data_IF_605194515200
#
_entry.id   IF_605194515200
#
_cell.length_a   1.000
_cell.length_b   1.000
_cell.length_c   1.000
_cell.angle_alpha   90.00
_cell.angle_beta   90.00
_cell.angle_gamma   90.00
#
_symmetry.space_group_name_H-M   'P 1'
#
loop_
_entity.id
_entity.type
_entity.pdbx_description
1 polymer ?
#
# COMPACT_ATOMS: atom_id res chain seq x y z
N UNK A 1 8.04 5.30 -9.15
CA UNK A 1 7.42 6.01 -9.04
C UNK A 1 6.93 6.27 -7.50
N UNK A 2 7.23 5.29 -6.71
CA UNK A 2 7.14 5.64 -4.83
C UNK A 2 8.31 6.34 -4.43
N UNK A 3 8.15 7.63 -4.15
CA UNK A 3 9.19 8.62 -3.54
C UNK A 3 9.86 7.69 -2.23
N UNK A 4 10.81 8.04 -2.01
CA UNK A 4 11.46 7.39 -0.98
C UNK A 4 12.28 8.58 0.43
N UNK A 5 12.19 9.84 -0.58
CA UNK A 5 12.61 10.79 -0.10
C UNK A 5 12.25 11.99 -0.48
N UNK A 6 12.37 13.06 -0.29
CA UNK A 6 12.38 14.62 -0.38
C UNK A 6 13.15 14.77 -1.15
N UNK A 7 13.13 16.61 -1.90
CA UNK A 7 14.34 16.72 -2.84
C UNK A 7 15.15 17.63 -2.42
N UNK A 8 16.34 17.65 -2.53
CA UNK A 8 17.47 18.05 -1.84
C UNK A 8 18.77 18.63 -2.91
N UNK A 9 19.69 19.27 -2.41
CA UNK A 9 20.60 20.33 -3.58
C UNK A 9 21.81 19.63 -2.95
N UNK A 10 22.41 18.50 -3.91
CA UNK A 10 23.60 17.80 -3.26
C UNK A 10 24.86 18.12 -4.38
N UNK A 11 25.83 18.96 -4.09
CA UNK A 11 26.44 19.52 -4.71
C UNK A 11 26.47 20.59 -6.51
N UNK A 12 25.40 21.51 -5.44
CA UNK A 12 24.61 22.23 -6.33
C UNK A 12 23.75 21.70 -7.50
N UNK A 13 23.22 20.36 -7.56
CA UNK A 13 22.73 19.63 -8.60
C UNK A 13 20.98 19.10 -7.41
N UNK A 14 20.22 19.66 -7.73
CA UNK A 14 18.94 18.95 -7.13
C UNK A 14 18.36 17.30 -7.49
N UNK A 15 18.79 16.70 -6.40
CA UNK A 15 18.62 15.21 -6.26
C UNK A 15 17.11 14.97 -5.85
N UNK A 16 16.38 14.62 -6.44
CA UNK A 16 14.87 13.57 -6.49
C UNK A 16 14.92 12.42 -5.73
N UNK A 17 14.48 12.02 -4.64
CA UNK A 17 14.30 10.46 -4.33
C UNK A 17 13.20 10.03 -5.10
N UNK A 18 13.26 9.94 -6.22
CA UNK A 18 12.25 9.27 -7.19
C UNK A 18 12.79 9.02 -8.63
N UNK A 19 12.15 7.40 -8.69
CA UNK A 19 13.10 7.31 -10.26
C UNK A 19 12.36 7.81 -11.04
N UNK A 20 11.19 8.01 -10.98
CA UNK A 20 9.96 8.93 -12.54
C UNK A 20 8.94 9.63 -11.00
N UNK A 21 9.04 10.53 -11.73
CA UNK A 21 7.87 11.21 -10.87
C UNK A 21 6.58 11.41 -11.93
N UNK A 22 5.60 10.47 -11.76
CA UNK A 22 4.67 10.86 -12.87
C UNK A 22 3.01 11.45 -11.84
N UNK A 23 2.58 12.52 -12.82
CA UNK A 23 1.20 12.74 -12.13
C UNK A 23 0.34 12.64 -11.69
N UNK A 24 0.16 11.42 -12.19
CA UNK A 24 -0.95 9.80 -12.66
C UNK A 24 0.32 8.81 -11.42
N UNK A 25 0.91 8.79 -10.14
CA UNK A 25 1.70 8.03 -10.16
C UNK A 25 1.09 6.40 -9.11
N UNK A 26 0.21 7.04 -8.80
CA UNK A 26 -0.56 6.04 -7.72
C UNK A 26 -1.38 5.59 -8.78
N UNK A 27 -2.67 5.58 -9.86
CA UNK A 27 -3.01 5.01 -10.36
C UNK A 27 -2.33 4.05 -11.24
N UNK A 28 -0.79 4.93 -11.70
CA UNK A 28 0.15 3.82 -12.32
C UNK A 28 0.25 2.44 -12.16
N UNK A 29 0.97 2.64 -10.23
CA UNK A 29 1.16 1.44 -9.77
C UNK A 29 -0.09 0.47 -9.57
N UNK A 30 -1.80 0.76 -9.34
CA UNK A 30 -2.24 0.19 -9.10
C UNK A 30 -2.76 -0.47 -10.36
N UNK A 31 -2.57 0.42 -11.34
CA UNK A 31 -3.02 -0.73 -12.77
C UNK A 31 -1.63 -1.52 -12.86
N UNK A 32 -0.44 -1.94 -12.70
CA UNK A 32 0.36 -2.55 -12.72
C UNK A 32 -0.14 -3.53 -12.08
N UNK A 33 -0.54 -3.27 -10.42
CA UNK A 33 -0.63 -4.21 -9.60
C UNK A 33 -2.06 -5.33 -10.12
N UNK A 34 -2.57 -4.70 -10.73
CA UNK A 34 -4.24 -5.03 -11.22
C UNK A 34 -3.77 -6.04 -12.41
N UNK A 35 -2.49 -6.04 -12.82
CA UNK A 35 -2.42 -7.61 -14.01
C UNK A 35 -1.94 -8.25 -13.21
N UNK A 36 -1.56 -8.24 -12.23
CA UNK A 36 -0.87 -9.81 -11.37
C UNK A 36 -2.85 -10.69 -11.34
N UNK A 37 -3.64 -10.13 -11.11
CA UNK A 37 -4.59 -10.80 -11.05
C UNK A 37 -4.85 -12.19 -12.40
N UNK A 38 -4.29 -11.08 -13.48
CA UNK A 38 -4.21 -12.18 -14.97
C UNK A 38 -3.34 -13.09 -14.77
N UNK A 39 -2.24 -13.06 -14.43
CA UNK A 39 -1.46 -14.18 -13.64
C UNK A 39 -1.78 -15.06 -12.98
N UNK A 40 -2.50 -15.30 -12.03
CA UNK A 40 -3.35 -16.19 -11.22
C UNK A 40 -4.25 -17.01 -11.88
N UNK A 41 -4.95 -16.12 -12.80
CA UNK A 41 -6.06 -16.96 -13.59
C UNK A 41 -5.28 -17.60 -14.56
N UNK A 42 -4.44 -17.47 -15.11
CA UNK A 42 -3.39 -17.57 -16.59
C UNK A 42 -2.51 -19.24 -16.18
N UNK A 43 -1.95 -19.14 -14.94
CA UNK A 43 -1.55 -19.75 -13.79
C UNK A 43 -2.38 -21.05 -13.15
N UNK A 44 -4.01 -20.82 -12.84
CA UNK A 44 -5.05 -22.21 -12.20
C UNK A 44 -5.40 -22.56 -14.01
N UNK A 45 -5.32 -21.63 -14.95
CA UNK A 45 -6.02 -22.45 -16.19
C UNK A 45 -4.89 -23.06 -16.93
N UNK A 46 -3.12 -22.94 -17.09
CA UNK A 46 -2.25 -23.28 -17.53
C UNK A 46 -1.81 -24.56 -16.95
N UNK A 47 -2.32 -24.61 -15.37
CA UNK A 47 -2.09 -26.23 -14.74
C UNK A 47 -2.78 -27.42 -15.01
N UNK A 48 -3.57 -27.21 -15.62
CA UNK A 48 -4.47 -28.40 -15.85
C UNK A 48 -5.75 -29.15 -15.39
N UNK A 49 -5.70 -28.32 -13.68
CA UNK A 49 -6.63 -29.25 -12.87
C UNK A 49 -7.77 -28.47 -12.29
N UNK A 50 -8.98 -28.97 -12.27
CA UNK A 50 -9.80 -28.45 -11.55
C UNK A 50 -9.50 -27.88 -10.34
N UNK A 51 -8.86 -28.17 -9.57
CA UNK A 51 -8.92 -27.42 -8.37
C UNK A 51 -7.88 -26.33 -8.50
N UNK A 52 -6.85 -26.28 -9.27
CA UNK A 52 -5.76 -25.25 -9.43
C UNK A 52 -6.88 -24.40 -10.16
N UNK A 53 -7.69 -24.59 -11.09
CA UNK A 53 -8.47 -23.28 -11.70
C UNK A 53 -9.38 -22.98 -10.63
N UNK A 54 -10.26 -23.95 -9.60
CA UNK A 54 -11.11 -23.19 -8.90
C UNK A 54 -10.30 -21.96 -7.45
N UNK A 55 -8.96 -22.32 -7.10
CA UNK A 55 -8.51 -21.72 -6.70
C UNK A 55 -7.97 -20.55 -7.45
N UNK A 56 -7.68 -20.46 -8.67
CA UNK A 56 -7.07 -19.55 -9.38
C UNK A 56 -8.75 -18.44 -9.30
N UNK A 57 -9.80 -19.06 -10.00
CA UNK A 57 -10.79 -17.89 -9.71
C UNK A 57 -11.30 -17.58 -8.72
N UNK A 58 -11.28 -18.24 -7.31
CA UNK A 58 -11.22 -17.54 -5.63
C UNK A 58 -10.33 -16.31 -5.65
N UNK A 59 -9.02 -16.46 -6.38
CA UNK A 59 -8.06 -15.85 -6.10
C UNK A 59 -7.86 -14.09 -6.68
N UNK A 60 -8.68 -14.60 -8.00
CA UNK A 60 -9.07 -13.21 -8.97
C UNK A 60 -10.53 -12.59 -8.74
N UNK A 61 -11.14 -13.35 -8.16
CA UNK A 61 -12.74 -12.41 -7.51
C UNK A 61 -12.07 -12.06 -6.39
N UNK A 62 -11.62 -12.42 -5.32
CA UNK A 62 -11.15 -11.63 -3.68
C UNK A 62 -10.25 -10.54 -4.50
N UNK A 63 -9.30 -10.70 -5.17
CA UNK A 63 -8.41 -9.48 -5.75
C UNK A 63 -8.86 -8.28 -6.88
N UNK A 64 -10.25 -8.59 -7.37
CA UNK A 64 -10.56 -7.70 -8.11
C UNK A 64 -12.02 -6.82 -6.91
N UNK A 65 -12.21 -7.65 -6.30
CA UNK A 65 -13.72 -7.17 -4.98
C UNK A 65 -12.66 -5.91 -3.90
N UNK A 66 -11.76 -6.51 -3.71
CA UNK A 66 -10.84 -5.90 -2.71
C UNK A 66 -9.92 -4.40 -3.46
N UNK A 67 -9.62 -4.34 -4.76
CA UNK A 67 -9.01 -3.60 -5.47
C UNK A 67 -10.01 -2.11 -5.48
N UNK A 68 -11.41 -2.64 -5.67
CA UNK A 68 -12.31 -1.82 -6.18
C UNK A 68 -12.49 -1.07 -5.18
N UNK A 69 -12.59 -1.30 -3.63
CA UNK A 69 -12.70 -0.97 -1.91
C UNK A 69 -12.12 -0.38 -1.96
N UNK A 70 -10.43 -1.01 -2.27
CA UNK A 70 -8.59 0.00 -2.13
C UNK A 70 -8.84 1.38 -2.96
N UNK A 71 -9.14 1.48 -4.11
CA UNK A 71 -9.33 2.75 -4.72
C UNK A 71 -10.42 3.55 -4.35
N UNK A 72 -11.62 2.86 -3.78
CA UNK A 72 -12.82 3.70 -3.35
C UNK A 72 -11.97 4.59 -2.19
N UNK A 73 -11.64 4.02 -1.36
CA UNK A 73 -10.71 4.36 -0.22
C UNK A 73 -9.86 5.22 0.04
N UNK A 74 -8.77 5.36 -1.18
CA UNK A 74 -7.80 6.54 -1.74
C UNK A 74 -8.36 7.54 -2.45
N UNK A 75 -9.62 7.65 -3.32
CA UNK A 75 -10.21 8.72 -3.44
C UNK A 75 -10.37 9.89 -2.41
N UNK A 76 -11.24 9.46 -1.22
CA UNK A 76 -11.14 9.94 -0.24
C UNK A 76 -9.86 11.26 0.77
N UNK A 77 -8.53 10.08 0.61
CA UNK A 77 -7.60 10.67 0.69
C UNK A 77 -6.79 12.02 -0.57
N UNK A 78 -7.51 11.38 -1.70
CA UNK A 78 -6.74 12.19 -3.29
C UNK A 78 -7.62 13.87 -2.94
N UNK A 79 -8.96 13.92 -2.45
CA UNK A 79 -9.76 14.78 -1.96
C UNK A 79 -9.21 15.68 -1.27
N UNK A 80 -8.36 15.22 -0.24
CA UNK A 80 -7.91 15.94 1.50
C UNK A 80 -6.43 16.57 0.89
N UNK A 81 -6.01 15.82 -0.21
CA UNK A 81 -4.27 16.32 -0.41
C UNK A 81 -4.70 17.24 -1.65
N UNK A 82 -5.34 17.18 -2.33
CA UNK A 82 -5.93 17.57 -3.98
C UNK A 82 -5.18 17.22 -5.41
N UNK A 83 -3.95 16.09 -4.97
CA UNK A 83 -2.77 16.05 -5.93
C UNK A 83 -3.20 14.45 -6.03
N UNK A 84 -2.63 13.92 -7.02
CA UNK A 84 -2.64 12.48 -7.57
C UNK A 84 -0.99 11.99 -7.45
N UNK A 85 0.05 12.88 -7.42
CA UNK A 85 1.12 13.02 -7.35
C UNK A 85 1.68 12.05 -6.05
N UNK A 86 2.58 11.39 -5.98
CA UNK A 86 3.18 10.53 -4.77
C UNK A 86 3.90 11.41 -3.63
N UNK A 87 4.88 12.34 -4.95
CA UNK A 87 5.99 12.95 -4.19
C UNK A 87 5.36 14.30 -3.46
N UNK A 88 3.76 14.90 -3.94
CA UNK A 88 3.17 15.92 -3.60
C UNK A 88 2.49 15.54 -2.39
N UNK A 89 2.32 14.64 -2.36
CA UNK A 89 1.27 13.89 -1.22
C UNK A 89 2.20 13.85 0.07
N UNK A 90 3.12 13.32 -0.13
CA UNK A 90 4.34 13.35 0.94
C UNK A 90 4.81 14.56 1.63
N UNK A 91 5.24 14.94 0.46
CA UNK A 91 5.68 16.98 1.36
C UNK A 91 4.34 17.73 1.61
N UNK A 92 3.02 17.70 1.30
CA UNK A 92 2.23 17.99 2.39
C UNK A 92 1.86 17.72 3.85
N UNK A 93 2.46 16.51 3.70
CA UNK A 93 2.44 15.54 4.76
C UNK A 93 3.60 16.08 6.11
N UNK A 94 4.41 17.16 5.99
CA UNK A 94 5.39 17.57 6.77
C UNK A 94 5.01 17.82 8.30
N UNK A 95 4.15 18.58 8.61
CA UNK A 95 2.84 18.96 9.87
C UNK A 95 2.68 17.41 10.12
N UNK A 96 2.41 17.29 11.23
CA UNK A 96 2.54 15.88 12.02
C UNK A 96 0.84 15.60 11.87
N UNK A 97 0.12 16.88 12.59
CA UNK A 97 -1.46 16.69 12.07
C UNK A 97 -1.81 16.52 10.65
N UNK A 98 -1.35 17.16 9.70
CA UNK A 98 -1.84 17.31 8.23
C UNK A 98 -1.31 15.25 7.61
N UNK A 99 -0.88 14.11 8.70
CA UNK A 99 -0.93 12.91 8.33
C UNK A 99 -2.15 12.39 8.03
N UNK A 100 -2.11 11.45 7.11
CA UNK A 100 -3.65 10.67 6.67
C UNK A 100 -4.20 10.12 7.47
N UNK A 101 -3.47 9.27 8.30
CA UNK A 101 -4.34 8.63 9.70
C UNK A 101 -4.74 9.30 10.35
N UNK A 102 -4.91 10.66 10.83
CA UNK A 102 -5.63 11.98 11.44
C UNK A 102 -6.56 12.36 10.73
N UNK A 103 -6.49 12.81 9.40
CA UNK A 103 -7.30 13.39 8.25
C UNK A 103 -8.70 11.81 8.13
N UNK A 104 -8.06 11.09 7.75
CA UNK A 104 -8.80 10.04 6.98
C UNK A 104 -8.93 8.75 8.03
N UNK A 105 -8.62 8.63 9.91
CA UNK A 105 -9.17 7.03 10.30
C UNK A 105 -9.44 5.93 9.43
N UNK A 106 -10.77 6.25 8.91
CA UNK A 106 -11.45 5.44 8.52
C UNK A 106 -10.92 4.66 7.43
N UNK A 107 -10.61 5.78 6.38
CA UNK A 107 -9.69 5.53 5.62
C UNK A 107 -8.21 4.19 5.56
N UNK A 108 -7.66 4.92 6.63
CA UNK A 108 -7.17 4.01 6.86
C UNK A 108 -7.11 2.32 7.20
N UNK A 109 -7.73 2.29 8.50
CA UNK A 109 -8.78 1.18 8.25
C UNK A 109 -8.91 0.22 7.41
N UNK A 110 -9.92 1.12 6.53
CA UNK A 110 -10.70 0.18 5.34
C UNK A 110 -9.53 -0.36 4.25
N UNK A 111 -8.60 0.99 4.04
CA UNK A 111 -7.37 0.92 3.13
C UNK A 111 -6.26 -0.56 3.63
N UNK A 112 -5.74 -0.90 4.90
CA UNK A 112 -5.10 -1.49 5.54
C UNK A 112 -5.85 -2.49 5.61
N UNK A 113 -7.35 -3.23 5.64
CA UNK A 113 -7.55 -4.49 5.35
C UNK A 113 -8.12 -4.62 4.02
N UNK A 114 -8.21 -3.56 3.54
CA UNK A 114 -8.41 -4.39 1.99
C UNK A 114 -6.77 -4.34 1.39
N UNK A 115 -5.98 -3.82 1.63
CA UNK A 115 -5.02 -4.30 0.94
C UNK A 115 -3.85 -5.72 1.85
N UNK A 116 -4.57 -6.48 3.24
CA UNK A 116 -4.18 -7.41 3.72
C UNK A 116 -4.84 -8.57 2.77
N UNK A 117 -6.33 -8.30 2.81
CA UNK A 117 -7.30 -9.00 1.54
C UNK A 117 -6.42 -9.06 0.60
N UNK A 118 -5.96 -8.62 -0.29
CA UNK A 118 -5.29 -7.95 -2.01
C UNK A 118 -4.10 -9.11 -1.59
N UNK A 119 -3.39 -9.10 -0.63
CA UNK A 119 -2.07 -10.19 -0.25
C UNK A 119 -2.06 -11.51 -0.23
N UNK A 120 -3.66 -11.51 0.14
CA UNK A 120 -4.18 -13.22 0.08
C UNK A 120 -3.68 -13.99 1.37
N UNK A 121 -3.41 -13.35 2.28
CA UNK A 121 -2.50 -13.72 3.73
C UNK A 121 -3.65 -14.08 4.66
N UNK A 122 -3.47 -14.94 5.47
CA UNK A 122 -4.01 -14.88 6.70
C UNK A 122 -4.59 -13.81 7.42
N UNK A 123 -5.35 -13.09 7.75
CA UNK A 123 -6.91 -14.03 7.65
C UNK A 123 -7.35 -14.09 6.17
N UNK A 124 -6.95 -13.44 5.26
CA UNK A 124 -7.78 -13.57 3.65
C UNK A 124 -7.41 -14.94 3.20
N UNK A 125 -6.78 -15.64 3.25
CA UNK A 125 -6.26 -16.62 2.41
C UNK A 125 -7.04 -17.85 2.18
N UNK A 126 -7.92 -17.43 1.43
CA UNK A 126 -8.84 -18.16 1.01
C UNK A 126 -8.96 -18.93 -0.44
N UNK A 127 -7.83 -18.04 -1.31
CA UNK A 127 -7.29 -19.04 -2.72
C UNK A 127 -6.91 -20.33 -2.26
N UNK A 128 -5.54 -20.32 -1.46
CA UNK A 128 -4.69 -21.41 -1.13
C UNK A 128 -5.16 -22.73 0.21
N UNK A 129 -6.56 -22.26 0.62
CA UNK A 129 -6.91 -23.09 1.35
C UNK A 129 -6.51 -24.21 1.57
N UNK A 130 -5.22 -25.04 2.35
CA UNK A 130 -5.17 -26.18 2.64
C UNK A 130 -6.12 -27.36 2.53
N UNK A 131 -7.25 -26.82 3.71
CA UNK A 131 -8.07 -27.79 3.92
C UNK A 131 -9.30 -27.88 2.46
N UNK A 132 -9.69 -27.02 1.67
CA UNK A 132 -10.22 -27.20 1.21
C UNK A 132 -10.10 -27.01 -0.86
N UNK A 133 -8.53 -26.87 -1.14
CA UNK A 133 -7.93 -26.23 -2.17
C UNK A 133 -6.73 -27.25 -2.62
N UNK A 134 -6.31 -27.88 -1.45
CA UNK A 134 -5.07 -28.42 -1.12
C UNK A 134 -3.77 -27.41 -1.45
N UNK A 135 -3.83 -26.70 -2.38
CA UNK A 135 -2.61 -25.92 -2.57
C UNK A 135 -3.08 -24.47 -3.63
N UNK A 136 -4.47 -24.62 -3.73
CA UNK A 136 -4.87 -23.51 -4.49
C UNK A 136 -4.14 -24.23 -5.78
N UNK A 137 -3.88 -22.61 -6.65
CA UNK A 137 -3.48 -22.36 -8.08
C UNK A 137 -1.80 -22.39 -8.09
N UNK A 138 -1.21 -23.14 -6.72
CA UNK A 138 0.10 -23.68 -6.57
C UNK A 138 0.22 -24.89 -7.18
N UNK A 139 -0.54 -25.85 -6.91
CA UNK A 139 -0.69 -27.08 -7.17
C UNK A 139 0.29 -27.91 -7.28
N UNK A 140 0.23 -27.35 -9.15
CA UNK A 140 1.46 -28.06 -10.27
C UNK A 140 2.79 -27.31 -10.18
N UNK A 141 2.85 -26.75 -9.58
CA UNK A 141 3.49 -25.70 -9.84
C UNK A 141 4.61 -26.54 -8.60
N UNK A 142 6.45 -26.28 -9.10
CA UNK A 142 7.16 -26.53 -8.00
C UNK A 142 8.64 -25.76 -8.45
N UNK A 143 9.69 -25.86 -7.67
CA UNK A 143 10.57 -25.79 -7.74
C UNK A 143 10.90 -23.94 -7.96
N UNK A 144 11.62 -23.79 -9.15
CA UNK A 144 11.65 -22.43 -9.08
C UNK A 144 10.27 -21.31 -9.66
N UNK A 145 9.42 -21.86 -10.34
CA UNK A 145 8.19 -21.59 -10.59
C UNK A 145 7.24 -21.03 -10.04
N UNK A 146 7.45 -22.19 -8.53
CA UNK A 146 6.94 -21.83 -7.00
C UNK A 146 7.43 -20.44 -6.44
N UNK A 147 8.92 -20.55 -6.70
CA UNK A 147 9.05 -19.84 -5.77
C UNK A 147 9.03 -18.53 -6.26
N UNK A 148 9.00 -18.41 -7.64
CA UNK A 148 8.49 -16.92 -8.23
C UNK A 148 7.16 -16.12 -7.83
N UNK A 149 6.10 -17.47 -7.31
CA UNK A 149 5.18 -16.55 -7.16
C UNK A 149 5.05 -16.15 -5.80
N UNK A 150 6.29 -16.93 -5.04
CA UNK A 150 5.98 -16.58 -3.42
C UNK A 150 6.78 -15.08 -3.57
N UNK A 151 7.85 -14.69 -4.67
CA UNK A 151 8.48 -13.76 -4.38
C UNK A 151 7.77 -12.49 -4.77
N UNK A 152 6.66 -12.85 -6.01
CA UNK A 152 6.15 -11.72 -6.26
C UNK A 152 5.01 -11.63 -5.30
N UNK A 153 4.28 -12.13 -4.03
CA UNK A 153 3.63 -11.77 -2.83
C UNK A 153 4.33 -11.13 -1.70
N UNK A 154 5.69 -11.40 -1.52
CA UNK A 154 6.49 -10.31 -0.90
C UNK A 154 6.68 -9.19 -1.26
N UNK A 155 7.48 -8.74 -2.84
CA UNK A 155 7.39 -7.57 -3.63
C UNK A 155 5.77 -6.61 -3.20
N UNK A 156 4.71 -7.36 -3.19
CA UNK A 156 3.46 -6.75 -3.03
C UNK A 156 3.20 -6.33 -1.92
N UNK A 157 3.63 -7.00 -0.70
CA UNK A 157 3.60 -6.64 0.30
C UNK A 157 4.67 -5.59 0.63
N UNK A 158 5.86 -5.73 0.26
CA UNK A 158 6.42 -4.16 0.34
C UNK A 158 5.66 -3.05 -0.21
N UNK A 159 5.23 -3.28 -1.40
CA UNK A 159 4.73 -2.15 -2.45
C UNK A 159 3.52 -1.49 -1.62
N UNK A 160 2.52 -2.49 -0.66
CA UNK A 160 1.92 -2.11 -0.81
C UNK A 160 2.12 -1.06 0.99
N UNK A 161 3.10 -1.64 2.10
CA UNK A 161 3.88 -1.02 2.92
C UNK A 161 4.10 0.43 2.75
N UNK A 162 4.55 0.40 1.16
CA UNK A 162 5.43 1.70 0.83
C UNK A 162 4.30 2.77 0.35
N UNK A 163 3.28 2.25 0.20
CA UNK A 163 2.02 3.25 -0.33
C UNK A 163 1.79 3.55 1.05
N UNK A 164 0.97 2.70 2.03
CA UNK A 164 0.48 2.98 3.06
C UNK A 164 1.35 4.27 3.56
N UNK A 165 2.87 4.07 4.41
CA UNK A 165 3.30 4.85 4.50
C UNK A 165 3.08 6.29 3.91
N UNK A 166 3.34 6.35 2.45
CA UNK A 166 3.08 8.06 2.08
C UNK A 166 1.82 8.48 1.81
N UNK A 167 0.81 7.43 2.19
CA UNK A 167 -0.37 8.30 2.28
C UNK A 167 -0.77 8.43 3.33
N UNK A 168 -0.40 7.82 4.67
CA UNK A 168 -1.07 7.83 5.90
C UNK A 168 0.06 7.83 6.91
N UNK A 169 1.26 7.71 6.77
CA UNK A 169 2.31 7.88 7.68
C UNK A 169 3.16 9.02 7.29
N UNK A 170 2.86 9.82 6.70
CA UNK A 170 3.78 11.23 6.40
C UNK A 170 5.00 10.86 5.52
N UNK A 171 5.04 9.96 4.62
CA UNK A 171 5.93 9.48 3.95
C UNK A 171 7.20 8.92 4.60
N UNK A 172 8.38 10.07 4.66
CA UNK A 172 9.78 10.29 5.07
C UNK A 172 9.84 11.15 6.31
N UNK A 173 8.65 11.56 6.47
CA UNK A 173 8.75 13.01 7.52
C UNK A 173 8.74 11.95 9.04
N UNK A 174 9.76 12.32 9.78
CA UNK A 174 9.44 12.68 11.42
C UNK A 174 8.57 13.01 11.89
N UNK A 175 7.92 12.50 12.79
CA UNK A 175 6.52 12.73 13.57
C UNK A 175 7.65 14.20 14.28
N UNK A 176 6.54 15.20 14.73
CA UNK A 176 7.13 16.43 15.46
C UNK A 176 8.12 17.31 14.82
N UNK A 177 8.99 16.85 13.64
CA UNK A 177 10.10 17.36 13.36
C UNK A 177 9.91 17.31 11.95
N UNK A 178 9.87 18.82 11.42
CA UNK A 178 10.17 19.80 10.16
C UNK A 178 11.78 19.35 9.79
N UNK A 179 11.59 19.25 8.44
CA UNK A 179 12.77 19.07 7.59
C UNK A 179 13.58 20.32 7.97
N UNK A 180 13.18 22.00 8.28
CA UNK A 180 14.13 23.00 7.87
C UNK A 180 14.80 22.79 9.92
N UNK A 181 14.16 22.05 10.59
CA UNK A 181 14.82 22.05 12.29
C UNK A 181 15.49 21.11 12.39
N UNK A 182 15.90 19.62 11.42
CA UNK A 182 16.59 18.40 10.86
C UNK A 182 18.17 19.48 10.61
N UNK A 183 17.69 20.50 9.36
CA UNK A 183 18.98 21.22 8.73
C UNK A 183 19.75 21.43 9.85
N UNK A 184 19.10 22.78 11.05
CA UNK A 184 19.62 23.54 11.78
C UNK A 184 20.28 22.71 12.65
N UNK A 185 20.20 21.19 12.41
CA UNK A 185 20.60 20.83 13.88
C UNK A 185 22.35 20.30 13.25
N UNK A 186 22.27 20.22 11.86
CA UNK A 186 23.41 19.84 11.18
C UNK A 186 24.21 20.40 10.20
N UNK A 187 23.94 21.90 10.71
CA UNK A 187 24.43 23.38 9.52
C UNK A 187 26.12 23.41 9.79
N UNK A 188 26.43 22.86 11.30
CA UNK A 188 28.20 22.82 11.44
C UNK A 188 29.14 21.80 10.32
N UNK A 189 27.98 21.43 9.25
CA UNK A 189 28.88 20.40 8.76
C UNK A 189 28.51 20.96 7.46
N UNK A 190 28.33 22.04 6.76
CA UNK A 190 27.83 22.75 5.72
C UNK A 190 26.75 22.52 4.91
N UNK A 191 26.03 23.29 4.05
CA UNK A 191 25.00 23.03 3.74
C UNK A 191 24.78 21.36 2.87
N UNK A 192 26.22 21.15 2.01
CA UNK A 192 26.01 19.76 1.42
C UNK A 192 26.20 18.84 2.14
N UNK A 193 26.77 18.95 3.45
CA UNK A 193 26.41 17.92 4.48
C UNK A 193 25.59 17.57 5.39
N UNK A 194 24.78 18.61 5.59
CA UNK A 194 23.69 18.49 6.44
C UNK A 194 22.45 18.05 5.69
N UNK A 195 22.33 18.72 4.49
CA UNK A 195 21.71 18.14 3.48
C UNK A 195 21.64 16.14 3.07
N UNK A 196 22.76 16.01 3.10
CA UNK A 196 23.05 14.31 2.99
C UNK A 196 22.95 13.63 3.93
N UNK A 197 22.95 14.59 5.27
CA UNK A 197 23.12 13.47 6.71
C UNK A 197 21.57 13.64 6.98
N UNK A 198 20.58 14.38 6.66
CA UNK A 198 18.89 15.07 6.75
C UNK A 198 18.37 13.65 5.80
N UNK A 199 18.70 13.81 4.43
CA UNK A 199 18.33 12.86 3.55
C UNK A 199 18.62 11.35 3.76
N UNK A 200 20.07 10.88 4.72
CA UNK A 200 19.83 9.21 4.71
C UNK A 200 18.80 9.46 6.22
N UNK A 201 18.22 10.00 6.81
CA UNK A 201 17.90 10.01 8.36
C UNK A 201 16.84 9.78 7.69
N UNK A 202 15.85 10.41 6.37
CA UNK A 202 14.38 10.37 6.09
C UNK A 202 14.28 9.20 5.45
N UNK A 203 15.62 9.14 4.62
CA UNK A 203 15.55 7.23 4.06
C UNK A 203 15.23 6.51 5.11
N UNK A 204 16.19 6.33 5.54
CA UNK A 204 16.04 5.07 7.17
C UNK A 204 15.02 5.42 7.90
N UNK A 205 13.98 6.28 7.97
CA UNK A 205 12.62 6.79 8.77
C UNK A 205 11.66 5.52 7.69
N UNK A 206 11.66 6.44 6.44
CA UNK A 206 10.94 5.88 5.37
C UNK A 206 10.47 4.31 5.50
N UNK A 207 12.10 3.90 5.60
CA UNK A 207 12.31 2.39 5.49
C UNK A 207 11.72 1.49 7.11
N UNK A 208 11.72 2.09 7.82
CA UNK A 208 11.48 1.99 9.24
C UNK A 208 9.38 1.64 9.10
N UNK A 209 9.11 2.90 9.26
CA UNK A 209 7.90 2.70 8.95
C UNK A 209 7.33 1.73 7.44
N UNK A 210 7.94 1.16 6.44
CA UNK A 210 7.32 0.27 5.99
C UNK A 210 7.85 -1.29 6.31
N UNK A 211 8.96 -1.56 7.10
CA UNK A 211 9.07 -2.34 8.02
C UNK A 211 8.17 -2.57 9.10
N UNK A 212 7.44 -1.53 9.69
CA UNK A 212 6.72 -1.50 10.84
C UNK A 212 5.54 -2.28 9.56
N UNK A 213 5.22 -1.87 8.73
CA UNK A 213 3.84 -2.18 7.92
C UNK A 213 3.90 -3.47 7.69
N UNK A 214 4.90 -4.39 7.44
CA UNK A 214 5.20 -5.20 7.42
C UNK A 214 4.96 -6.39 8.27
N UNK A 215 5.93 -5.79 9.28
CA UNK A 215 5.60 -6.16 10.70
C UNK A 215 4.23 -6.47 11.52
N UNK A 216 3.55 -5.47 11.47
CA UNK A 216 2.01 -5.29 11.48
C UNK A 216 1.00 -6.13 10.70
N UNK A 217 1.74 -7.00 8.99
CA UNK A 217 0.93 -7.30 8.73
C UNK A 217 1.43 -9.30 8.81
N UNK A 218 2.63 -9.19 9.70
CA UNK A 218 3.32 -10.84 10.39
C UNK A 218 2.13 -10.50 11.23
N UNK A 219 2.25 -10.01 12.19
CA UNK A 219 1.24 -9.77 13.49
C UNK A 219 0.04 -10.50 13.37
N UNK A 220 -0.92 -9.43 12.42
CA UNK A 220 -1.77 -9.84 12.48
C UNK A 220 -2.12 -11.24 11.09
N UNK A 221 -0.94 -12.00 10.59
CA UNK A 221 -1.24 -13.41 9.98
C UNK A 221 -1.27 -14.12 11.45
N UNK A 222 -0.60 -13.79 12.44
CA UNK A 222 -0.30 -14.87 13.79
C UNK A 222 -1.28 -14.96 14.81
N UNK A 223 -2.15 -13.78 14.78
CA UNK A 223 -3.46 -13.61 15.86
C UNK A 223 -4.49 -14.01 15.54
N UNK A 224 -4.71 -13.86 13.89
CA UNK A 224 -6.43 -13.48 13.23
C UNK A 224 -6.63 -15.11 13.16
N UNK A 225 -7.86 -16.04 13.25
CA UNK A 225 -8.15 -17.06 12.57
C UNK A 225 -8.04 -16.69 10.97
N UNK A 226 -8.19 -17.71 9.74
CA UNK A 226 -8.88 -17.59 8.35
C UNK A 226 -10.36 -17.35 8.15
N UNK A 227 -10.89 -16.55 7.88
CA UNK A 227 -12.26 -16.16 6.95
C UNK A 227 -12.35 -17.21 6.05
N UNK A 228 -13.65 -17.90 6.09
CA UNK A 228 -14.33 -18.48 5.38
C UNK A 228 -14.90 -17.22 3.61
N UNK A 229 -14.61 -18.34 2.45
CA UNK A 229 -14.83 -17.56 1.65
C UNK A 229 -16.03 -16.23 1.55
N UNK A 230 -17.21 -17.23 2.00
CA UNK A 230 -18.24 -16.34 2.12
C UNK A 230 -18.15 -14.86 2.97
N UNK A 231 -17.75 -15.22 4.06
CA UNK A 231 -17.17 -13.86 4.87
C UNK A 231 -16.30 -13.22 4.28
N UNK A 232 -15.58 -13.23 3.52
CA UNK A 232 -14.62 -12.65 2.93
C UNK A 232 -14.96 -12.07 1.80
N UNK A 233 -16.04 -12.29 0.73
CA UNK A 233 -17.01 -11.59 -0.15
C UNK A 233 -18.14 -11.02 0.18
N UNK A 234 -18.60 -11.04 1.69
CA UNK A 234 -20.19 -10.14 2.37
C UNK A 234 -18.79 -9.21 2.72
N UNK A 235 -17.45 -9.36 3.27
CA UNK A 235 -16.81 -8.31 3.74
C UNK A 235 -16.36 -7.23 2.71
N UNK A 236 -16.34 -7.10 1.91
CA UNK A 236 -15.86 -6.75 0.59
C UNK A 236 -17.19 -6.07 0.08
N UNK A 237 -18.12 -6.60 -0.40
CA UNK A 237 -19.06 -5.91 -1.27
C UNK A 237 -20.14 -5.43 -0.10
N UNK A 238 -20.30 -5.98 1.37
CA UNK A 238 -21.63 -5.53 1.74
C UNK A 238 -21.53 -4.64 2.84
N UNK A 239 -19.85 -4.19 3.26
CA UNK A 239 -19.77 -3.79 4.68
C UNK A 239 -18.67 -2.68 3.44
N UNK A 240 -17.52 -2.96 3.46
CA UNK A 240 -16.06 -2.11 3.15
C UNK A 240 -16.41 -0.89 1.95
N UNK A 241 -17.60 -1.60 1.04
CA UNK A 241 -17.51 -0.92 -0.52
C UNK A 241 -18.68 0.30 -0.07
N UNK A 242 -19.63 -0.12 0.69
CA UNK A 242 -20.25 0.83 0.97
C UNK A 242 -20.14 1.80 2.11
N UNK A 243 -19.23 1.49 2.70
CA UNK A 243 -18.41 2.24 3.83
C UNK A 243 -17.59 2.88 3.37
N UNK A 244 -16.81 2.86 1.78
CA UNK A 244 -15.74 3.84 1.36
C UNK A 244 -16.61 4.88 0.50
N UNK A 245 -17.60 4.16 -0.01
CA UNK A 245 -18.49 5.47 -0.65
C UNK A 245 -19.28 6.24 0.56
N UNK A 246 -19.81 5.70 1.62
CA UNK A 246 -20.07 6.54 2.74
C UNK A 246 -18.68 7.75 3.18
N UNK A 247 -17.20 7.36 3.39
CA UNK A 247 -16.73 8.02 3.51
C UNK A 247 -16.36 9.13 2.53
N UNK A 248 -16.06 8.63 1.16
CA UNK A 248 -15.92 10.16 -0.11
C UNK A 248 -17.38 10.85 0.12
N UNK A 249 -18.27 10.67 0.52
CA UNK A 249 -19.45 11.74 0.59
C UNK A 249 -19.31 12.16 1.78
N UNK A 250 -18.72 11.52 3.17
CA UNK A 250 -18.60 12.56 4.12
C UNK A 250 -17.49 14.25 4.27
N UNK A 251 -16.49 13.09 3.34
CA UNK A 251 -15.45 13.78 3.72
C UNK A 251 -15.10 15.33 2.41
N UNK A 252 -15.85 14.92 1.21
CA UNK A 252 -16.61 15.54 0.36
C UNK A 252 -17.51 17.01 1.13
N UNK A 253 -18.42 16.47 2.14
CA UNK A 253 -19.23 17.48 2.59
C UNK A 253 -18.14 18.21 3.63
N UNK A 254 -17.44 17.75 4.24
CA UNK A 254 -16.65 18.35 5.26
C UNK A 254 -15.37 19.43 4.49
N UNK A 255 -14.63 18.90 3.48
CA UNK A 255 -14.00 20.08 2.63
C UNK A 255 -14.90 21.25 1.97
N UNK A 256 -16.36 21.06 1.94
CA UNK A 256 -17.56 22.14 1.49
C UNK A 256 -17.96 22.93 2.95
N UNK A 257 -17.95 22.32 3.78
CA UNK A 257 -18.25 23.09 4.96
C UNK A 257 -16.78 23.74 5.54
N UNK A 258 -15.92 23.53 5.13
CA UNK A 258 -14.59 24.34 5.87
C UNK A 258 -14.32 24.90 4.59
N UNK A 259 -14.21 25.38 3.15
CA UNK A 259 -14.24 26.31 2.52
C UNK A 259 -15.49 27.19 2.58
#
# INVERSE_FOLDING_TARGET
>A
VVPFGGQYTLFDKEVNLVISDLDVGLLFVFAIASLATYGYVIAGWSSNNNWSLLGSMRTASQMISYEVTMGLTIIGVLMVYESMKLTEIGAIQENFWMWGIFLQPLGFIMFLTASIAENKRIPFDAPEAESELVAGYFTEYSGLKFGMFFMAEFIEMVTIGAIMTILFLGAWHIPFLTTATLLSWFDFLGTTGSNLVVMLIQVGVFFAKVVFFIYLQMIIRWTLPRFRYDQIMKLGWKILLPLSLANILVTGLVILALN
#
